data_IF_663971306867
#
_entry.id   IF_663971306867
#
_cell.length_a   1.000
_cell.length_b   1.000
_cell.length_c   1.000
_cell.angle_alpha   90.00
_cell.angle_beta   90.00
_cell.angle_gamma   90.00
#
_symmetry.space_group_name_H-M   'P 1'
#
loop_
_entity.id
_entity.type
_entity.pdbx_description
1 polymer ?
#
# COMPACT_ATOMS: atom_id res chain seq x y z
N UNK A 1 14.05 -2.34 9.54
CA UNK A 1 12.91 -3.23 9.40
C UNK A 1 11.85 -2.48 8.68
N UNK A 2 11.99 -2.55 7.02
CA UNK A 2 11.11 -1.89 5.85
C UNK A 2 10.38 -2.31 5.40
N UNK A 3 9.06 -1.98 4.70
CA UNK A 3 8.06 -2.53 3.87
C UNK A 3 8.48 -2.14 2.67
N UNK A 4 8.17 -3.09 1.15
CA UNK A 4 8.29 -2.76 -0.14
C UNK A 4 7.06 -3.23 -0.43
N UNK A 5 6.33 -2.28 -1.61
CA UNK A 5 5.12 -2.29 -2.33
C UNK A 5 5.94 -2.42 -3.95
N UNK A 6 5.67 -4.14 -4.72
CA UNK A 6 5.97 -3.96 -6.48
C UNK A 6 4.84 -3.46 -6.37
N UNK A 7 4.39 -2.92 -7.73
CA UNK A 7 3.37 -2.40 -8.14
C UNK A 7 3.49 -2.91 -9.87
N UNK A 8 3.10 -3.28 -10.48
CA UNK A 8 2.64 -3.48 -11.97
C UNK A 8 1.20 -3.35 -12.16
N UNK A 9 1.76 -2.19 -13.69
CA UNK A 9 0.55 -2.70 -14.32
C UNK A 9 0.00 -2.23 -16.18
N UNK A 10 -0.47 -2.71 -16.73
CA UNK A 10 -0.62 -2.53 -18.24
C UNK A 10 -0.76 -0.82 -18.59
N UNK A 11 -0.12 -0.41 -19.67
CA UNK A 11 -0.02 0.88 -20.19
C UNK A 11 0.52 0.68 -21.75
N UNK A 12 0.10 1.27 -22.47
CA UNK A 12 0.26 1.41 -24.09
C UNK A 12 0.99 2.30 -24.13
N UNK A 13 1.07 3.62 -23.22
CA UNK A 13 2.24 4.33 -23.32
C UNK A 13 3.64 4.62 -22.11
N UNK A 14 4.62 5.35 -22.74
CA UNK A 14 5.02 5.90 -21.40
C UNK A 14 5.06 7.41 -21.77
N UNK A 15 3.61 7.89 -20.93
CA UNK A 15 3.20 9.18 -20.73
C UNK A 15 4.32 10.09 -19.92
N UNK A 16 5.08 10.70 -20.22
CA UNK A 16 5.52 11.97 -19.89
C UNK A 16 4.89 13.19 -19.96
N UNK A 17 4.77 14.70 -19.07
CA UNK A 17 4.07 15.58 -19.07
C UNK A 17 4.65 16.56 -19.79
N UNK A 18 4.38 17.49 -20.52
CA UNK A 18 5.14 18.59 -21.10
C UNK A 18 5.55 19.52 -19.68
N UNK A 19 6.26 20.59 -19.03
CA UNK A 19 6.42 21.42 -18.25
C UNK A 19 4.39 22.48 -18.50
N UNK A 20 3.96 22.61 -19.33
CA UNK A 20 2.90 22.98 -19.22
C UNK A 20 1.93 22.51 -19.26
N UNK A 21 1.63 20.73 -19.10
CA UNK A 21 1.02 20.27 -18.93
C UNK A 21 1.09 20.08 -17.12
N UNK A 22 2.45 20.05 -16.83
CA UNK A 22 2.33 20.45 -15.31
C UNK A 22 1.68 21.01 -14.84
N UNK A 23 2.15 22.32 -15.28
CA UNK A 23 1.60 23.48 -15.07
C UNK A 23 0.13 23.21 -14.94
N UNK A 24 -0.85 22.67 -15.85
CA UNK A 24 -2.05 22.59 -15.77
C UNK A 24 -2.77 21.82 -14.66
N UNK A 25 -1.88 20.90 -13.82
CA UNK A 25 -2.03 19.96 -12.80
C UNK A 25 -2.67 20.86 -11.53
N UNK A 26 -2.10 21.89 -11.55
CA UNK A 26 -1.74 23.11 -10.26
C UNK A 26 -3.18 23.98 -10.60
N UNK A 27 -3.62 24.23 -11.14
CA UNK A 27 -4.98 24.90 -11.83
C UNK A 27 -6.52 23.75 -12.08
N UNK A 28 -6.39 22.38 -12.16
CA UNK A 28 -7.61 21.86 -12.42
C UNK A 28 -8.51 22.08 -11.47
N UNK A 29 -9.21 22.97 -12.13
CA UNK A 29 -11.02 22.53 -11.44
C UNK A 29 -12.06 21.83 -12.11
N UNK A 30 -12.10 20.77 -11.20
CA UNK A 30 -13.02 19.66 -11.56
C UNK A 30 -14.74 20.16 -12.52
N UNK A 31 -15.07 20.44 -13.59
CA UNK A 31 -15.98 21.24 -14.22
C UNK A 31 -17.04 20.42 -13.67
N UNK A 32 -18.53 20.87 -13.55
CA UNK A 32 -19.27 20.23 -12.74
C UNK A 32 -20.35 20.01 -14.03
N UNK A 33 -20.83 18.60 -13.50
CA UNK A 33 -21.89 17.68 -14.74
C UNK A 33 -22.05 18.37 -16.01
N UNK A 34 -22.79 19.77 -15.52
CA UNK A 34 -23.51 20.47 -16.82
C UNK A 34 -22.65 20.80 -17.87
N UNK A 35 -22.02 20.30 -18.56
CA UNK A 35 -21.76 20.56 -20.02
C UNK A 35 -21.05 19.68 -20.31
N UNK A 36 -20.81 19.87 -21.59
CA UNK A 36 -20.68 18.24 -22.20
C UNK A 36 -19.65 17.27 -21.59
N UNK A 37 -19.64 15.82 -21.48
CA UNK A 37 -19.05 15.26 -20.97
C UNK A 37 -17.50 14.61 -21.25
N UNK A 38 -16.84 15.15 -20.21
CA UNK A 38 -15.78 15.46 -20.18
C UNK A 38 -15.42 14.11 -20.77
N UNK A 39 -15.40 12.92 -20.88
CA UNK A 39 -14.83 11.76 -21.50
C UNK A 39 -15.10 12.37 -23.19
N UNK A 40 -15.85 13.03 -23.65
CA UNK A 40 -15.83 13.79 -25.24
C UNK A 40 -14.58 14.58 -25.62
N UNK A 41 -14.32 14.98 -24.22
CA UNK A 41 -12.33 15.89 -24.61
C UNK A 41 -11.42 15.05 -24.35
N UNK A 42 -11.85 13.89 -23.77
CA UNK A 42 -10.96 12.65 -23.65
C UNK A 42 -9.30 13.11 -24.79
N UNK A 43 -9.61 13.25 -25.63
CA UNK A 43 -8.63 13.08 -26.91
C UNK A 43 -7.92 14.37 -27.26
N UNK A 44 -8.76 15.47 -26.54
CA UNK A 44 -8.03 16.89 -26.64
C UNK A 44 -7.11 17.38 -25.00
N UNK A 45 -6.87 16.51 -24.23
CA UNK A 45 -6.32 16.53 -23.23
C UNK A 45 -4.73 16.82 -23.71
N UNK A 46 -3.43 17.46 -23.04
CA UNK A 46 -2.43 17.54 -23.15
C UNK A 46 -2.02 16.03 -22.16
N UNK A 47 -0.61 15.40 -22.46
CA UNK A 47 -0.54 14.08 -22.43
C UNK A 47 0.17 14.46 -21.10
N UNK A 48 0.07 14.12 -19.81
CA UNK A 48 0.35 13.84 -18.43
C UNK A 48 1.40 12.58 -17.81
N UNK A 49 1.83 12.60 -16.81
CA UNK A 49 2.41 11.80 -16.41
C UNK A 49 1.71 10.94 -16.19
N UNK A 50 2.23 9.52 -16.24
CA UNK A 50 1.26 7.90 -15.67
C UNK A 50 1.88 8.32 -14.72
N UNK A 51 1.13 7.20 -13.32
CA UNK A 51 1.39 7.63 -11.60
C UNK A 51 1.04 6.71 -11.38
N UNK A 52 1.45 5.84 -10.47
CA UNK A 52 0.55 5.29 -9.20
C UNK A 52 0.77 5.83 -8.00
N UNK A 53 -0.12 5.74 -6.84
CA UNK A 53 -0.30 5.62 -5.87
C UNK A 53 -0.59 4.68 -4.66
N UNK A 54 -0.35 4.66 -3.56
CA UNK A 54 -0.77 4.12 -2.24
C UNK A 54 -1.33 4.86 -1.33
N UNK A 55 -2.34 4.25 -0.68
CA UNK A 55 -2.93 5.38 0.03
C UNK A 55 -3.52 4.17 1.71
N UNK A 56 -3.15 5.03 2.47
CA UNK A 56 -2.81 4.41 3.86
C UNK A 56 -3.87 5.29 4.96
N UNK A 57 -4.61 4.94 5.95
CA UNK A 57 -5.32 5.80 7.23
C UNK A 57 -3.93 6.05 7.58
N UNK A 58 -3.76 7.14 8.01
CA UNK A 58 -2.74 7.74 9.11
C UNK A 58 -2.83 6.64 10.44
N UNK A 59 -3.76 7.51 11.16
CA UNK A 59 -4.17 6.75 12.27
C UNK A 59 -4.90 5.89 12.36
N UNK A 60 -5.10 4.08 11.54
CA UNK A 60 -5.76 3.32 11.15
C UNK A 60 -6.07 2.54 12.36
N UNK A 61 -4.56 2.61 13.60
CA UNK A 61 -5.32 1.66 14.57
C UNK A 61 -6.34 2.40 14.97
N UNK A 62 -6.73 3.34 15.24
CA UNK A 62 -7.80 4.05 16.23
C UNK A 62 -9.41 3.91 15.76
N UNK A 63 -9.10 3.75 14.57
CA UNK A 63 -10.35 3.17 13.63
C UNK A 63 -11.27 1.75 13.87
N UNK A 64 -12.57 1.88 13.99
CA UNK A 64 -13.00 1.29 15.07
C UNK A 64 -13.83 0.16 13.61
N UNK A 65 -13.40 -1.14 13.80
CA UNK A 65 -13.87 -1.79 12.48
C UNK A 65 -15.84 -1.75 12.18
N UNK A 66 -15.88 -1.81 11.39
CA UNK A 66 -15.46 -2.17 9.84
C UNK A 66 -15.16 -0.66 9.44
N UNK A 67 -15.41 0.52 9.98
CA UNK A 67 -15.05 2.03 9.80
C UNK A 67 -13.64 2.06 9.28
N UNK A 68 -13.76 2.68 8.14
CA UNK A 68 -12.66 3.15 6.92
C UNK A 68 -12.55 4.63 6.28
N UNK A 69 -11.69 5.43 6.41
CA UNK A 69 -11.35 6.58 5.61
C UNK A 69 -12.44 6.69 4.50
N UNK A 70 -12.98 7.98 4.24
CA UNK A 70 -13.88 8.25 2.84
C UNK A 70 -12.71 7.69 1.82
N UNK A 71 -13.16 7.08 1.16
CA UNK A 71 -12.13 6.27 -0.01
C UNK A 71 -11.29 6.87 -1.12
N UNK A 72 -11.56 7.98 -1.73
CA UNK A 72 -10.60 9.40 -2.15
C UNK A 72 -10.22 10.16 -0.86
N UNK A 73 -9.11 10.07 -0.67
CA UNK A 73 -8.20 10.69 -0.25
C UNK A 73 -8.68 11.41 1.48
N UNK A 74 -9.35 10.16 2.22
CA UNK A 74 -9.78 10.44 3.25
C UNK A 74 -11.16 11.49 3.83
N UNK A 75 -11.07 11.86 5.20
CA UNK A 75 -11.88 13.13 5.25
C UNK A 75 -11.56 13.35 6.86
N UNK A 76 -12.76 14.75 6.91
CA UNK A 76 -11.59 15.51 7.75
C UNK A 76 -11.54 15.49 9.17
N UNK A 77 -12.07 13.84 9.68
CA UNK A 77 -11.90 13.05 10.54
C UNK A 77 -10.81 11.64 10.65
N UNK A 78 -10.79 11.35 9.48
CA UNK A 78 -9.81 10.69 9.25
C UNK A 78 -8.86 10.83 8.51
N UNK A 79 -7.60 11.11 8.44
CA UNK A 79 -6.72 11.96 7.54
C UNK A 79 -6.24 10.10 6.88
N UNK A 80 -5.64 10.46 5.67
CA UNK A 80 -4.61 9.24 4.94
C UNK A 80 -3.37 9.78 4.76
N UNK A 81 -2.69 9.05 4.67
CA UNK A 81 -0.66 9.23 4.09
C UNK A 81 -1.15 8.49 2.75
N UNK A 82 -0.47 9.59 1.64
CA UNK A 82 -0.16 8.64 0.13
C UNK A 82 0.98 9.05 -0.51
N UNK A 83 1.14 8.17 -0.63
CA UNK A 83 2.90 7.86 -1.38
C UNK A 83 1.93 8.01 -2.90
N UNK A 84 2.54 8.67 -3.75
CA UNK A 84 2.49 8.93 -4.99
C UNK A 84 3.43 9.02 -5.79
N UNK A 85 3.59 7.82 -6.83
CA UNK A 85 4.80 8.07 -7.91
C UNK A 85 4.70 8.58 -9.62
N UNK A 86 5.67 9.49 -9.77
CA UNK A 86 5.05 9.47 -11.59
C UNK A 86 6.16 9.39 -12.33
N UNK A 87 5.90 9.24 -13.62
CA UNK A 87 6.36 8.89 -15.02
C UNK A 87 8.22 9.32 -14.65
N UNK A 88 7.89 10.97 -14.55
CA UNK A 88 9.50 11.64 -14.67
C UNK A 88 10.51 11.01 -13.82
N UNK A 89 9.63 10.24 -12.36
CA UNK A 89 10.95 9.43 -11.52
C UNK A 89 10.50 10.25 -10.03
N UNK A 90 9.75 11.36 -9.95
CA UNK A 90 9.23 12.04 -8.72
C UNK A 90 8.45 11.26 -7.68
N UNK A 91 8.34 11.35 -6.34
CA UNK A 91 8.01 11.04 -5.55
C UNK A 91 7.49 11.90 -5.04
N UNK A 92 5.81 12.35 -4.12
CA UNK A 92 5.28 12.81 -4.27
C UNK A 92 4.15 12.14 -2.68
N UNK A 93 5.01 12.60 -1.47
CA UNK A 93 3.81 12.37 0.33
C UNK A 93 3.33 13.51 0.33
N UNK A 94 2.00 13.08 0.38
CA UNK A 94 0.73 14.09 0.74
C UNK A 94 0.23 13.42 1.64
N UNK A 95 -0.95 14.33 2.50
CA UNK A 95 -2.15 13.94 3.60
C UNK A 95 -3.10 14.38 3.17
N UNK A 96 -4.10 12.97 2.68
CA UNK A 96 -5.35 13.73 2.61
C UNK A 96 -6.56 13.76 3.43
N UNK A 97 -7.50 14.78 3.54
CA UNK A 97 -8.32 15.15 4.45
C UNK A 97 -9.91 15.46 4.04
N UNK A 98 -9.75 15.00 3.07
CA UNK A 98 -11.08 15.01 1.85
C UNK A 98 -9.83 15.44 0.39
N UNK A 99 -11.28 15.23 -0.69
CA UNK A 99 -10.70 15.17 -2.08
C UNK A 99 -10.44 16.46 -2.35
N UNK A 100 -10.81 17.80 -1.35
CA UNK A 100 -10.77 19.08 -1.89
C UNK A 100 -9.47 19.67 -1.10
N UNK A 101 -8.99 18.74 0.39
CA UNK A 101 -8.29 19.19 0.88
C UNK A 101 -6.92 17.92 0.78
N UNK A 102 -5.90 17.78 -0.32
CA UNK A 102 -4.85 17.01 -0.45
C UNK A 102 -3.45 17.83 -0.08
N UNK A 103 -2.71 18.02 0.76
CA UNK A 103 -1.68 18.65 0.38
C UNK A 103 -0.10 17.95 0.92
N UNK A 104 0.69 18.56 0.02
CA UNK A 104 2.14 18.13 0.05
C UNK A 104 2.73 17.70 1.43
N UNK A 105 3.08 16.71 2.25
CA UNK A 105 3.98 16.96 3.30
C UNK A 105 5.52 16.80 3.23
N UNK A 106 6.52 17.37 4.05
CA UNK A 106 7.60 17.22 3.93
C UNK A 106 7.99 16.03 4.17
N UNK A 107 9.42 15.64 3.87
CA UNK A 107 10.26 14.25 4.27
C UNK A 107 10.74 13.74 2.91
N UNK A 108 11.72 12.67 3.10
CA UNK A 108 12.06 11.76 1.79
C UNK A 108 12.13 10.29 2.75
N UNK A 109 10.88 10.05 3.73
CA UNK A 109 10.96 8.44 4.04
C UNK A 109 10.70 7.17 2.81
N UNK A 110 9.91 7.88 1.52
CA UNK A 110 9.72 6.65 0.68
C UNK A 110 10.02 6.98 -0.10
N UNK A 111 11.01 6.00 -0.59
CA UNK A 111 11.87 5.80 -1.83
C UNK A 111 11.47 4.96 -2.81
N UNK A 112 11.87 5.01 -4.12
CA UNK A 112 11.61 4.19 -5.41
C UNK A 112 12.51 3.84 -5.82
N UNK A 113 13.32 2.62 -4.89
CA UNK A 113 14.80 2.33 -5.62
C UNK A 113 14.42 1.45 -6.91
N UNK A 114 13.55 1.16 -7.86
CA UNK A 114 13.41 0.37 -9.16
C UNK A 114 12.02 0.89 -9.67
N UNK A 115 11.87 1.44 -11.00
CA UNK A 115 10.79 2.20 -11.78
C UNK A 115 11.22 1.66 -13.24
N UNK A 116 10.47 1.34 -13.82
CA UNK A 116 10.87 0.61 -15.33
C UNK A 116 9.71 0.56 -16.12
N UNK A 117 9.52 0.96 -17.54
CA UNK A 117 8.50 0.54 -18.47
C UNK A 117 8.93 -0.18 -19.71
N UNK A 118 8.80 -1.18 -19.34
CA UNK A 118 8.51 -2.10 -20.85
C UNK A 118 7.59 -3.26 -21.39
N UNK A 119 7.87 -3.49 -22.33
CA UNK A 119 6.89 -3.99 -23.33
C UNK A 119 4.98 -3.96 -22.95
N UNK A 120 4.63 -2.49 -22.52
CA UNK A 120 3.27 -2.24 -22.09
C UNK A 120 3.04 -1.84 -20.62
N UNK A 121 4.55 -2.53 -20.16
CA UNK A 121 3.87 -2.67 -18.79
C UNK A 121 4.99 -1.75 -18.13
N UNK A 122 4.12 -0.96 -16.50
CA UNK A 122 5.38 -0.11 -15.96
C UNK A 122 5.08 -1.26 -14.56
N UNK A 123 6.36 -1.08 -14.03
CA UNK A 123 6.96 -1.90 -12.74
C UNK A 123 7.72 -0.66 -12.22
N UNK A 124 6.95 -0.70 -10.38
CA UNK A 124 7.43 0.30 -9.50
C UNK A 124 7.73 -0.27 -8.26
N UNK A 125 8.33 -0.05 -7.48
CA UNK A 125 8.94 -1.20 -6.11
C UNK A 125 8.86 0.51 -4.86
N UNK A 126 7.83 0.57 -4.09
CA UNK A 126 7.76 1.73 -3.01
C UNK A 126 8.48 1.29 -2.24
N UNK A 127 9.64 1.57 -1.49
CA UNK A 127 10.16 1.03 0.08
C UNK A 127 10.06 2.43 1.10
N UNK A 128 9.72 1.77 2.20
CA UNK A 128 10.12 2.51 3.33
C UNK A 128 10.15 2.24 4.43
N UNK A 129 11.02 2.34 5.77
CA UNK A 129 10.76 1.82 7.10
C UNK A 129 9.79 1.47 7.76
N UNK A 130 9.76 0.25 8.11
CA UNK A 130 8.07 -0.02 9.27
C UNK A 130 7.28 1.19 9.85
N UNK A 131 8.22 1.72 10.44
CA UNK A 131 8.19 3.31 11.66
C UNK A 131 8.68 4.12 11.16
N UNK A 132 8.05 5.72 11.25
CA UNK A 132 8.91 6.59 11.05
C UNK A 132 8.58 7.67 12.51
N UNK A 133 9.50 8.56 12.28
CA UNK A 133 9.17 9.65 13.72
C UNK A 133 7.92 11.00 13.79
N UNK A 134 7.58 11.20 12.32
CA UNK A 134 6.17 11.86 11.85
C UNK A 134 4.62 10.86 12.07
N UNK A 135 5.00 10.59 13.29
CA UNK A 135 3.50 9.70 13.77
C UNK A 135 2.53 10.13 13.54
N UNK A 136 2.06 11.68 13.20
CA UNK A 136 0.96 12.35 13.09
C UNK A 136 0.55 12.63 11.26
N UNK A 137 0.89 12.05 10.75
CA UNK A 137 1.18 12.60 9.35
C UNK A 137 1.84 10.80 8.52
N UNK A 138 2.63 10.10 8.83
CA UNK A 138 2.54 8.46 7.95
C UNK A 138 2.04 8.10 8.87
N UNK A 139 1.79 6.89 7.85
CA UNK A 139 0.98 5.60 8.19
C UNK A 139 2.28 4.27 9.40
N UNK A 140 2.17 4.03 10.47
CA UNK A 140 2.55 3.43 11.21
C UNK A 140 2.49 1.89 10.67
N UNK A 141 3.60 0.99 10.54
CA UNK A 141 3.52 -0.51 9.90
C UNK A 141 3.51 -1.81 11.11
N UNK A 142 2.83 -2.54 11.58
CA UNK A 142 2.83 -2.98 12.86
C UNK A 142 2.39 -4.44 12.30
N UNK A 143 3.19 -5.63 12.93
CA UNK A 143 3.23 -6.98 12.42
C UNK A 143 1.93 -7.28 13.32
N UNK A 144 1.08 -8.40 12.19
CA UNK A 144 0.29 -9.08 12.98
C UNK A 144 -0.95 -8.42 12.75
N UNK A 145 -1.36 -7.12 12.08
CA UNK A 145 -2.20 -6.27 12.07
C UNK A 145 -3.11 -5.79 10.21
N UNK A 146 -3.56 -5.58 10.74
CA UNK A 146 -5.02 -5.76 9.50
C UNK A 146 -4.98 -3.98 9.22
N UNK A 147 -3.80 -3.65 7.82
CA UNK A 147 -3.76 -2.43 7.83
C UNK A 147 -4.32 -1.94 6.30
N UNK A 148 -5.12 -1.00 6.34
CA UNK A 148 -6.44 -0.92 5.50
C UNK A 148 -5.39 -0.06 4.02
N UNK A 149 -5.17 -0.27 3.15
CA UNK A 149 -4.62 0.41 1.95
C UNK A 149 -5.46 0.16 0.67
N UNK A 150 -5.42 1.27 -0.23
CA UNK A 150 -6.03 1.55 -1.30
C UNK A 150 -4.68 1.94 -2.33
N UNK A 151 -5.22 1.84 -3.70
CA UNK A 151 -4.36 1.90 -5.03
C UNK A 151 -4.81 2.74 -6.11
N UNK A 152 -4.23 3.92 -6.26
CA UNK A 152 -4.68 4.90 -7.40
C UNK A 152 -3.82 4.88 -8.51
N UNK A 153 -4.50 4.72 -10.12
CA UNK A 153 -3.40 4.95 -11.30
C UNK A 153 -3.91 6.02 -11.99
N UNK A 154 -3.01 6.63 -12.95
CA UNK A 154 -3.49 7.89 -13.99
C UNK A 154 -2.69 7.02 -14.99
N UNK A 155 -3.44 6.99 -15.92
CA UNK A 155 -2.74 6.47 -17.98
C UNK A 155 -2.28 8.05 -18.17
N UNK A 156 -1.69 8.94 -18.46
CA UNK A 156 -1.31 9.81 -18.83
C UNK A 156 -1.50 10.37 -20.08
N UNK A 157 -1.09 9.56 -20.95
CA UNK A 157 -2.28 9.28 -22.49
C UNK A 157 -3.45 9.08 -22.56
N UNK A 158 -3.86 9.12 -21.42
CA UNK A 158 -5.76 9.05 -21.76
C UNK A 158 -6.56 10.75 -21.07
N UNK A 159 -5.36 11.27 -20.48
CA UNK A 159 -5.59 12.56 -19.64
C UNK A 159 -5.57 12.57 -18.45
N UNK A 160 -5.19 11.57 -17.64
CA UNK A 160 -5.54 11.65 -16.22
C UNK A 160 -4.47 12.38 -15.66
N UNK A 161 -5.41 13.11 -14.47
CA UNK A 161 -4.56 13.78 -13.89
C UNK A 161 -5.72 14.41 -12.40
N UNK A 162 -5.15 14.78 -11.68
CA UNK A 162 -5.40 15.52 -10.53
C UNK A 162 -6.87 14.43 -10.07
N UNK A 163 -8.02 14.36 -9.82
CA UNK A 163 -9.12 13.31 -9.20
C UNK A 163 -9.54 12.18 -10.67
N UNK A 164 -9.00 12.24 -11.94
CA UNK A 164 -9.30 11.71 -12.87
C UNK A 164 -8.38 10.61 -13.13
N UNK A 165 -8.51 9.51 -12.44
CA UNK A 165 -8.01 8.45 -12.04
C UNK A 165 -8.65 6.95 -12.18
N UNK A 166 -7.97 5.72 -11.89
CA UNK A 166 -8.29 4.52 -12.00
C UNK A 166 -8.12 4.26 -10.44
N UNK A 167 -9.11 3.92 -9.93
CA UNK A 167 -9.49 3.86 -7.72
C UNK A 167 -9.79 2.37 -7.48
N UNK A 168 -8.81 1.73 -6.77
CA UNK A 168 -9.22 0.38 -6.04
C UNK A 168 -10.13 -0.33 -5.43
N UNK A 169 -10.64 -0.03 -4.26
CA UNK A 169 -11.19 -0.02 -2.83
C UNK A 169 -10.23 -0.36 -2.09
N UNK A 170 -10.94 -0.42 -0.75
CA UNK A 170 -9.98 -0.54 0.71
C UNK A 170 -9.60 -2.23 0.45
N UNK A 171 -8.66 -2.81 0.49
CA UNK A 171 -8.03 -3.74 1.07
C UNK A 171 -7.35 -3.68 2.16
N UNK A 172 -6.37 -4.82 2.62
CA UNK A 172 -5.74 -5.08 3.88
C UNK A 172 -3.90 -5.50 3.50
N UNK A 173 -3.22 -4.56 3.94
CA UNK A 173 -1.80 -5.31 3.88
C UNK A 173 -1.68 -5.59 5.41
N UNK A 174 -0.76 -6.83 5.57
CA UNK A 174 -0.70 -7.45 6.69
C UNK A 174 0.86 -8.45 6.59
N UNK A 175 1.28 -7.29 7.69
CA UNK A 175 2.74 -8.42 7.90
C UNK A 175 3.07 -9.09 8.54
N UNK A 176 3.33 -10.33 8.34
CA UNK A 176 2.93 -11.85 9.51
C UNK A 176 4.20 -12.00 10.27
N UNK A 177 4.27 -11.99 11.23
CA UNK A 177 4.53 -12.03 12.61
C UNK A 177 5.61 -12.93 12.39
N UNK A 178 6.62 -12.70 12.81
CA UNK A 178 7.65 -13.78 12.62
C UNK A 178 6.83 -15.31 13.74
N UNK A 179 7.53 -16.40 12.93
CA UNK A 179 6.95 -18.00 14.04
C UNK A 179 7.36 -18.36 15.26
N UNK A 180 6.56 -18.29 16.46
CA UNK A 180 7.04 -18.32 18.15
C UNK A 180 8.09 -19.17 18.04
N UNK A 181 8.95 -19.11 18.64
CA UNK A 181 10.05 -20.58 19.08
C UNK A 181 8.91 -21.53 19.58
N UNK A 182 8.48 -20.99 19.90
CA UNK A 182 7.70 -22.05 20.89
C UNK A 182 6.46 -23.39 20.13
N UNK A 183 5.79 -22.90 18.96
CA UNK A 183 5.80 -23.54 17.57
C UNK A 183 6.44 -24.37 16.71
N UNK A 184 8.31 -24.54 17.38
CA UNK A 184 8.56 -25.25 17.15
C UNK A 184 9.64 -26.60 18.37
N UNK A 185 9.44 -25.62 19.58
CA UNK A 185 9.69 -26.20 20.70
C UNK A 185 8.40 -27.33 20.95
N UNK A 186 7.33 -26.78 21.35
CA UNK A 186 6.37 -28.04 21.59
C UNK A 186 6.02 -29.16 20.53
N UNK A 187 6.36 -29.66 19.55
CA UNK A 187 6.01 -30.49 18.53
C UNK A 187 7.17 -31.77 19.10
N UNK A 188 8.44 -30.74 19.18
CA UNK A 188 9.67 -31.61 19.43
C UNK A 188 9.78 -32.01 21.30
N UNK A 189 9.15 -31.67 21.83
CA UNK A 189 9.17 -31.64 23.44
C UNK A 189 8.13 -32.93 22.97
N UNK A 190 7.13 -33.06 22.69
CA UNK A 190 5.64 -34.01 22.90
C UNK A 190 6.09 -34.76 22.07
N UNK A 191 6.89 -35.23 21.10
CA UNK A 191 8.01 -36.42 20.70
C UNK A 191 8.84 -36.90 21.56
N UNK A 192 9.28 -35.84 22.28
CA UNK A 192 10.65 -36.95 23.19
C UNK A 192 9.85 -37.26 24.89
N UNK A 193 8.64 -36.75 24.69
CA UNK A 193 7.39 -37.15 26.08
C UNK A 193 6.95 -38.26 25.51
N UNK A 194 6.56 -38.65 24.04
CA UNK A 194 5.83 -39.74 24.09
C UNK A 194 6.77 -40.81 24.18
N UNK A 195 7.66 -40.71 23.11
CA UNK A 195 8.94 -41.63 23.35
C UNK A 195 9.39 -41.92 24.30
N UNK A 196 9.43 -41.49 25.55
CA UNK A 196 10.03 -41.66 26.50
C UNK A 196 8.35 -42.62 27.42
N UNK A 197 7.74 -42.26 27.07
CA UNK A 197 6.57 -42.62 27.81
C UNK A 197 6.40 -44.07 27.46
N UNK A 198 6.62 -44.35 25.91
CA UNK A 198 6.74 -45.36 25.63
C UNK A 198 7.95 -46.23 25.73
N UNK A 199 8.79 -45.81 26.04
CA UNK A 199 10.76 -46.89 26.80
C UNK A 199 9.73 -47.44 28.05
N UNK A 200 9.68 -45.79 29.08
CA UNK A 200 8.85 -46.23 29.85
C UNK A 200 7.95 -47.22 30.64
N UNK A 201 6.75 -47.68 29.72
CA UNK A 201 5.63 -49.13 29.70
C UNK A 201 6.10 -49.98 29.17
N UNK A 202 7.11 -50.03 28.42
CA UNK A 202 8.22 -51.19 27.66
C UNK A 202 8.89 -51.94 29.01
N UNK A 203 9.72 -50.81 29.56
CA UNK A 203 10.50 -51.50 31.31
C UNK A 203 9.77 -52.15 31.87
N UNK A 204 8.31 -51.69 32.48
CA UNK A 204 7.62 -52.14 33.01
C UNK A 204 7.30 -53.38 32.79
N UNK A 205 6.53 -53.79 31.29
CA UNK A 205 6.42 -54.74 30.88
C UNK A 205 7.55 -56.35 31.07
N UNK A 206 8.86 -55.93 30.53
CA UNK A 206 9.84 -56.18 30.57
C UNK A 206 10.22 -56.97 32.02
N UNK A 207 10.00 -55.72 33.43
CA UNK A 207 10.37 -56.68 34.36
C UNK A 207 9.22 -57.57 35.20
N UNK A 208 7.71 -56.84 34.46
CA UNK A 208 6.64 -58.10 34.78
C UNK A 208 7.11 -59.84 34.45
N UNK A 209 7.55 -60.01 33.01
CA UNK A 209 7.86 -61.07 32.46
C UNK A 209 9.11 -61.95 33.37
N UNK A 210 9.68 -61.44 33.89
CA UNK A 210 10.89 -61.75 34.76
C UNK A 210 10.16 -62.43 36.44
N UNK A 211 9.09 -63.00 36.45
CA UNK A 211 8.46 -63.98 37.87
C UNK A 211 8.49 -65.00 37.16
#
# INVERSE_FOLDING_TARGET
KEIAYYLEWSDRNKSLATPEALAQVASFKETPPSGEPIALRQRQYPVFNDGIAIQFPTHWETLNPPEKPRFVFGDAKNSVDVWKWEADGTVKLLVGQGFDKVEPRAGDVVKTPFADFKDGVWRVVFTRALQTDNTEQDVQFTTGKYIPTAFFAWDGHNGDHGLKMSLSTWYYTILLPPTPREAYIYPVFAAVFVIGLQFWVASKFKKGSKK
#
